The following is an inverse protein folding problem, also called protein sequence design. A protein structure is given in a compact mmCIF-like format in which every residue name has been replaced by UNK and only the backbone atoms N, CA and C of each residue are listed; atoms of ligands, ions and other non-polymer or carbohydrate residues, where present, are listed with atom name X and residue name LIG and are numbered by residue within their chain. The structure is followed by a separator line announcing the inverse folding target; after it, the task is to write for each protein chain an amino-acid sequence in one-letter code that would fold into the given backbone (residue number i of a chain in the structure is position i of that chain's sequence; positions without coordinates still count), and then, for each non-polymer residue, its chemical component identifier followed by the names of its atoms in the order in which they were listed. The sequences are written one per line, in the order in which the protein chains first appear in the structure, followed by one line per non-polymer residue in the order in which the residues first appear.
data_IF_883459408933
#
_entry.id   IF_883459408933
#
_cell.length_a   1.000
_cell.length_b   1.000
_cell.length_c   1.000
_cell.angle_alpha   90.00
_cell.angle_beta   90.00
_cell.angle_gamma   90.00
#
_symmetry.space_group_name_H-M   'P 1'
#
loop_
_entity.id
_entity.type
_entity.pdbx_description
1 polymer ?
#
# COMPACT_ATOMS: atom_id res chain seq x y z
N UNK A 1 -1.29 5.49 -14.35
CA UNK A 1 0.19 5.44 -13.79
C UNK A 1 0.48 5.82 -12.69
N UNK A 2 1.57 5.98 -12.33
CA UNK A 2 2.06 6.22 -10.95
C UNK A 2 2.97 7.70 -11.28
N UNK A 3 2.75 8.34 -9.95
CA UNK A 3 4.35 8.92 -9.98
C UNK A 3 4.09 9.50 -8.28
N UNK A 4 5.84 9.37 -8.00
CA UNK A 4 6.24 9.41 -6.80
C UNK A 4 7.57 10.41 -6.74
N UNK A 5 7.21 11.43 -6.28
CA UNK A 5 8.14 12.48 -5.50
C UNK A 5 8.54 12.76 -4.38
N UNK A 6 9.39 13.25 -3.57
CA UNK A 6 9.71 13.32 -2.00
C UNK A 6 8.76 13.47 -1.30
N UNK A 7 7.74 13.91 -1.77
CA UNK A 7 6.48 14.49 -1.04
C UNK A 7 5.02 14.59 -1.23
N UNK A 8 5.37 13.71 -2.69
CA UNK A 8 3.81 13.90 -3.14
C UNK A 8 3.58 12.18 -3.88
N UNK A 9 2.72 12.04 -3.63
CA UNK A 9 2.53 10.38 -4.60
C UNK A 9 0.78 10.88 -5.32
N UNK A 10 1.33 10.41 -6.85
CA UNK A 10 0.14 9.97 -7.35
C UNK A 10 -0.19 8.53 -8.25
N UNK A 11 -1.36 8.65 -8.03
CA UNK A 11 -1.48 6.91 -8.46
C UNK A 11 -3.16 6.59 -9.04
N UNK A 12 -3.43 5.63 -10.18
CA UNK A 12 -4.59 5.86 -10.29
C UNK A 12 -4.60 4.17 -10.05
N UNK A 13 -6.07 3.77 -9.52
CA UNK A 13 -6.54 2.94 -9.08
C UNK A 13 -7.41 1.84 -9.52
N UNK A 14 -7.47 0.72 -10.10
CA UNK A 14 -8.71 -0.07 -10.60
C UNK A 14 -8.81 -1.15 -9.53
N UNK A 15 -10.07 -1.11 -9.96
CA UNK A 15 -10.82 -2.40 -9.47
C UNK A 15 -11.69 -2.89 -9.72
N UNK A 16 -12.55 -3.88 -9.52
CA UNK A 16 -13.64 -4.62 -9.69
C UNK A 16 -14.82 -4.96 -8.46
N UNK A 17 -15.90 -5.24 -8.29
CA UNK A 17 -16.77 -5.70 -7.26
C UNK A 17 -16.21 -6.82 -6.95
N UNK A 18 -16.01 -7.32 -5.33
CA UNK A 18 -15.71 -8.00 -4.53
C UNK A 18 -16.02 -9.40 -4.50
N UNK A 19 -17.63 -9.62 -4.86
CA UNK A 19 -18.55 -11.04 -5.00
C UNK A 19 -18.44 -11.77 -5.67
N UNK A 20 -17.32 -11.78 -6.40
CA UNK A 20 -16.69 -13.13 -7.04
C UNK A 20 -15.52 -13.52 -6.42
N UNK A 21 -14.96 -12.69 -5.77
CA UNK A 21 -13.49 -13.31 -4.85
C UNK A 21 -13.92 -13.55 -3.29
N UNK A 22 -13.14 -14.73 -2.97
CA UNK A 22 -12.87 -14.94 -1.95
C UNK A 22 -12.04 -14.47 -1.16
N UNK A 23 -12.95 -13.71 0.49
CA UNK A 23 -11.83 -12.67 1.02
C UNK A 23 -10.94 -13.91 2.39
N UNK A 24 -9.74 -13.24 2.48
CA UNK A 24 -8.98 -13.88 3.04
C UNK A 24 -8.85 -13.85 4.31
N UNK A 25 -8.67 -12.70 4.42
CA UNK A 25 -8.70 -11.59 5.85
C UNK A 25 -8.75 -10.27 5.90
N UNK A 26 -9.94 -9.56 6.38
CA UNK A 26 -10.02 -8.19 6.50
C UNK A 26 -9.20 -7.34 7.07
N UNK A 27 -9.00 -5.88 6.21
CA UNK A 27 -7.85 -5.28 7.42
C UNK A 27 -8.54 -3.79 8.10
N UNK A 28 -8.69 -4.12 9.08
CA UNK A 28 -9.37 -2.83 9.64
C UNK A 28 -8.53 -1.72 9.82
N UNK A 29 -6.94 -1.61 10.04
CA UNK A 29 -6.37 -0.77 9.94
C UNK A 29 -5.02 -0.93 8.85
N UNK A 30 -4.53 0.29 8.55
CA UNK A 30 -3.00 0.60 7.97
C UNK A 30 -2.55 1.23 9.21
N UNK A 31 -1.52 1.07 9.35
CA UNK A 31 -1.20 1.43 10.92
C UNK A 31 0.74 1.77 10.71
N UNK A 32 0.98 2.83 11.74
CA UNK A 32 2.10 3.42 11.79
C UNK A 32 3.20 2.70 12.11
N UNK A 33 2.39 1.23 13.23
CA UNK A 33 3.53 0.12 13.57
C UNK A 33 4.34 -0.33 13.00
N UNK A 34 5.67 0.23 13.29
CA UNK A 34 6.78 -0.25 12.30
C UNK A 34 6.62 -0.44 11.17
N UNK A 35 5.88 1.00 10.30
CA UNK A 35 6.48 1.63 8.92
C UNK A 35 7.50 1.96 9.12
N UNK A 36 8.35 1.50 7.98
CA UNK A 36 9.60 0.84 7.32
C UNK A 36 9.48 1.86 5.59
N UNK A 37 10.34 2.93 5.54
CA UNK A 37 10.15 3.44 3.94
C UNK A 37 12.01 3.45 3.91
N UNK A 38 12.38 2.88 2.95
CA UNK A 38 14.05 3.04 2.38
C UNK A 38 13.88 3.49 1.15
N UNK A 39 14.82 4.11 0.54
CA UNK A 39 15.00 4.95 -0.86
C UNK A 39 16.44 4.10 -0.68
N UNK A 40 16.22 2.83 -2.44
CA UNK A 40 17.30 1.79 -2.07
C UNK A 40 17.72 2.10 -3.82
N UNK A 41 18.97 2.02 -4.22
CA UNK A 41 19.12 1.68 -6.13
C UNK A 41 18.17 1.91 -7.14
N UNK A 42 17.05 1.30 -6.47
CA UNK A 42 15.76 0.70 -7.85
C UNK A 42 14.44 1.58 -7.25
N UNK A 43 14.53 2.49 -6.20
CA UNK A 43 13.56 3.17 -6.02
C UNK A 43 13.22 2.94 -4.39
N UNK A 44 12.02 3.36 -4.05
CA UNK A 44 11.71 3.12 -2.77
C UNK A 44 11.04 1.85 -2.30
N UNK A 45 11.18 1.26 -1.03
CA UNK A 45 10.79 0.33 -0.21
C UNK A 45 9.66 0.85 0.56
N UNK A 46 8.82 0.09 0.91
CA UNK A 46 8.03 0.31 2.31
C UNK A 46 6.97 -1.26 2.98
N UNK A 47 7.50 -1.18 3.90
CA UNK A 47 7.14 -2.14 4.67
C UNK A 47 5.73 -1.25 5.94
N UNK A 48 4.82 -1.86 6.44
CA UNK A 48 3.30 -2.11 6.70
C UNK A 48 3.25 -3.08 7.72
N UNK A 49 2.39 -2.63 8.44
CA UNK A 49 1.91 -3.79 9.40
C UNK A 49 0.70 -3.21 9.36
N UNK A 50 -0.17 -4.34 9.27
CA UNK A 50 -1.80 -3.72 9.18
C UNK A 50 -2.46 -4.60 10.66
N UNK A 51 -3.45 -4.17 10.80
CA UNK A 51 -4.43 -3.84 11.99
C UNK A 51 -5.36 -5.07 10.95
N UNK A 52 -5.61 -5.92 11.81
CA UNK A 52 -6.34 -7.21 10.85
C UNK A 52 -7.59 -7.91 11.79
#
# INVERSE_FOLDING_TARGET
MYRLDRTSCHADIYGEDIKNYKINTEIKAATYHELKIKENKDGWTAEIVFDV
#
